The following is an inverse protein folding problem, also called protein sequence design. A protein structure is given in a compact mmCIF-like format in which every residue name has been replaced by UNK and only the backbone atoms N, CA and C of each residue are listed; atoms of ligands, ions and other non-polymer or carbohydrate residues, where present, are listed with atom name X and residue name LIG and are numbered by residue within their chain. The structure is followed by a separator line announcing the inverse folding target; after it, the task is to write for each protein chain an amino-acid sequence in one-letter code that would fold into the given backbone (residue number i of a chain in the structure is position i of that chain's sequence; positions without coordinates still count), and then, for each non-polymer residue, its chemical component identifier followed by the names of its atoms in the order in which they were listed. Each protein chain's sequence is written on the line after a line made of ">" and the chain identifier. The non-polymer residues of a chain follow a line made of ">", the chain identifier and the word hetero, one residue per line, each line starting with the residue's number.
data_IF_465311298940
#
_entry.id   IF_465311298940
#
_cell.length_a   1.000
_cell.length_b   1.000
_cell.length_c   1.000
_cell.angle_alpha   90.00
_cell.angle_beta   90.00
_cell.angle_gamma   90.00
#
_symmetry.space_group_name_H-M   'P 1'
#
loop_
_entity.id
_entity.type
_entity.pdbx_description
1 polymer ?
#
# COMPACT_ATOMS: atom_id res chain seq x y z
N UNK A 1 0.54 16.66 -20.28
CA UNK A 1 0.57 14.95 -19.48
C UNK A 1 2.09 14.57 -19.37
N UNK A 2 3.26 14.81 -19.49
CA UNK A 2 4.55 14.56 -18.97
C UNK A 2 4.90 14.77 -17.70
N UNK A 3 4.50 16.27 -17.80
CA UNK A 3 4.53 16.58 -16.42
C UNK A 3 4.00 16.40 -14.74
N UNK A 4 2.62 15.67 -15.52
CA UNK A 4 1.28 15.46 -14.85
C UNK A 4 1.59 14.39 -13.79
N UNK A 5 1.79 13.31 -14.42
CA UNK A 5 2.20 12.21 -13.78
C UNK A 5 3.29 11.89 -12.95
N UNK A 6 4.65 12.72 -13.12
CA UNK A 6 5.70 12.61 -12.18
C UNK A 6 5.23 13.30 -10.45
N UNK A 7 4.47 14.32 -10.94
CA UNK A 7 3.31 15.15 -10.47
C UNK A 7 2.64 14.56 -9.07
N UNK A 8 2.03 13.83 -9.93
CA UNK A 8 1.23 12.98 -9.14
C UNK A 8 1.64 11.79 -8.04
N UNK A 9 2.92 11.22 -8.88
CA UNK A 9 4.08 10.38 -7.48
C UNK A 9 4.57 10.74 -6.77
N UNK A 10 4.85 11.99 -6.72
CA UNK A 10 5.76 12.82 -6.06
C UNK A 10 4.37 13.82 -4.54
N UNK A 11 3.25 13.71 -5.30
CA UNK A 11 2.31 14.13 -4.48
C UNK A 11 1.94 12.90 -3.48
N UNK A 12 1.85 11.47 -3.92
CA UNK A 12 1.16 10.42 -3.80
C UNK A 12 2.60 9.92 -2.29
N UNK A 13 3.67 9.96 -3.12
CA UNK A 13 4.88 9.70 -1.89
C UNK A 13 4.71 10.54 -0.83
N UNK A 14 4.62 12.01 -0.62
CA UNK A 14 4.67 13.29 0.17
C UNK A 14 3.54 12.71 1.26
N UNK A 15 2.13 12.44 0.22
CA UNK A 15 0.72 12.43 1.49
C UNK A 15 1.06 11.12 2.09
N UNK A 16 1.54 9.98 1.20
CA UNK A 16 1.54 8.82 2.16
C UNK A 16 2.30 8.84 3.70
N UNK A 17 3.77 9.14 2.97
CA UNK A 17 5.05 9.43 4.00
C UNK A 17 4.27 10.71 5.01
N UNK A 18 3.64 11.35 4.56
CA UNK A 18 3.53 12.26 6.06
C UNK A 18 2.76 11.62 6.82
N UNK A 19 1.45 11.02 6.14
CA UNK A 19 0.33 9.84 6.89
C UNK A 19 1.11 9.11 7.87
N UNK A 20 2.17 8.16 7.31
CA UNK A 20 3.05 7.26 7.58
C UNK A 20 3.56 7.82 9.09
N UNK A 21 3.99 9.08 9.31
CA UNK A 21 4.95 9.66 10.17
C UNK A 21 3.76 9.62 11.22
N UNK A 22 2.34 10.48 10.63
CA UNK A 22 1.76 10.97 12.04
C UNK A 22 1.41 9.48 12.12
N UNK A 23 1.60 8.45 11.62
CA UNK A 23 0.61 7.05 12.28
C UNK A 23 1.95 6.47 13.05
N UNK A 24 2.93 6.84 13.44
CA UNK A 24 4.01 6.72 14.44
C UNK A 24 3.95 7.59 15.07
N UNK A 25 3.72 8.72 15.34
CA UNK A 25 3.99 9.67 16.23
C UNK A 25 2.40 9.41 17.00
N UNK A 26 1.68 9.08 16.60
CA UNK A 26 -0.11 8.17 17.50
C UNK A 26 0.68 7.13 18.25
N UNK A 27 1.37 6.12 17.29
CA UNK A 27 1.64 5.07 17.90
C UNK A 27 2.65 4.72 19.10
N UNK A 28 3.81 6.01 19.04
CA UNK A 28 4.34 6.50 20.64
C UNK A 28 4.01 7.19 21.29
N UNK A 29 2.29 7.88 21.24
CA UNK A 29 1.48 7.93 22.30
C UNK A 29 0.63 7.15 22.73
N UNK A 30 0.00 6.26 21.71
CA UNK A 30 -0.93 5.42 22.23
C UNK A 30 -0.27 3.67 22.77
N UNK A 31 0.95 3.96 22.41
CA UNK A 31 1.93 1.91 22.54
C UNK A 31 1.24 1.37 21.36
N UNK A 32 0.10 1.53 20.48
CA UNK A 32 -0.36 0.44 19.75
C UNK A 32 0.48 0.11 18.69
N UNK A 33 0.74 -1.65 18.41
CA UNK A 33 1.78 -2.26 17.45
C UNK A 33 0.55 -1.82 16.20
N UNK A 34 0.03 -1.88 15.84
CA UNK A 34 -0.75 -1.86 14.34
C UNK A 34 -0.68 -0.36 14.02
N UNK A 35 -0.49 0.84 14.62
CA UNK A 35 0.00 2.02 14.14
C UNK A 35 1.12 2.47 13.87
N UNK A 36 2.10 1.33 15.03
CA UNK A 36 3.58 1.18 14.55
C UNK A 36 3.42 0.87 12.98
N UNK A 37 3.04 -0.55 12.97
CA UNK A 37 3.15 -0.97 11.72
C UNK A 37 2.84 -0.51 10.61
N UNK A 38 1.38 0.24 10.38
CA UNK A 38 0.94 0.98 9.34
C UNK A 38 2.13 1.94 9.18
N UNK A 39 2.43 2.97 10.18
CA UNK A 39 3.52 4.18 9.86
C UNK A 39 4.41 3.23 9.22
N UNK A 40 5.42 2.75 9.75
CA UNK A 40 6.98 1.72 9.53
C UNK A 40 6.03 1.64 7.93
N UNK A 41 5.29 1.03 7.46
CA UNK A 41 5.06 0.34 6.36
C UNK A 41 4.84 1.60 5.43
N UNK A 42 4.45 2.80 5.68
CA UNK A 42 3.70 3.74 5.17
C UNK A 42 5.40 4.28 4.79
N UNK A 43 6.53 4.76 6.32
CA UNK A 43 7.49 5.58 5.58
C UNK A 43 8.83 4.74 4.78
N UNK A 44 9.29 3.38 5.33
CA UNK A 44 9.60 2.81 4.38
C UNK A 44 9.64 2.67 2.82
N UNK A 45 8.13 2.16 2.47
CA UNK A 45 7.59 2.04 1.13
C UNK A 45 7.98 3.23 0.43
N UNK A 46 7.27 4.29 0.91
CA UNK A 46 7.02 5.52 0.15
C UNK A 46 8.04 6.76 0.21
N UNK A 47 8.39 6.64 1.74
CA UNK A 47 9.73 7.78 2.29
C UNK A 47 10.63 7.44 2.18
N UNK A 48 11.31 5.98 1.61
CA UNK A 48 12.61 5.65 1.70
C UNK A 48 12.78 4.68 0.40
N UNK A 49 12.21 3.46 0.44
CA UNK A 49 12.77 2.79 -0.37
C UNK A 49 11.60 3.29 -1.92
N UNK A 50 10.92 3.87 -2.24
CA UNK A 50 11.00 4.36 -3.61
C UNK A 50 11.62 5.71 -4.05
N UNK A 51 12.00 6.35 -3.29
CA UNK A 51 12.99 7.64 -3.48
C UNK A 51 14.41 7.07 -3.64
N UNK A 52 14.92 6.06 -3.09
CA UNK A 52 16.27 5.39 -3.06
C UNK A 52 16.17 4.42 -4.18
N UNK A 53 15.09 3.65 -4.81
CA UNK A 53 15.23 2.92 -6.11
C UNK A 53 15.19 3.77 -6.94
N UNK A 54 14.32 4.88 -7.44
CA UNK A 54 15.06 6.15 -8.50
C UNK A 54 16.38 6.35 -8.36
N UNK A 55 16.56 7.05 -7.55
CA UNK A 55 17.90 7.49 -6.96
C UNK A 55 19.28 6.29 -7.03
N UNK A 56 19.06 4.94 -7.47
CA UNK A 56 19.38 3.97 -7.64
C UNK A 56 20.07 3.64 -9.56
N UNK A 57 19.21 4.63 -10.25
CA UNK A 57 18.94 4.55 -11.52
C UNK A 57 18.04 3.77 -12.23
N UNK A 58 17.47 2.69 -11.56
CA UNK A 58 16.87 1.40 -11.65
C UNK A 58 14.89 1.89 -12.41
N UNK A 59 14.83 1.43 -13.52
CA UNK A 59 14.11 1.72 -14.79
C UNK A 59 14.72 2.77 -15.76
N UNK A 60 15.89 2.62 -15.69
CA UNK A 60 16.72 3.42 -16.90
C UNK A 60 17.41 2.12 -17.43
N UNK A 61 18.60 2.35 -18.40
CA UNK A 61 19.92 1.10 -18.66
C UNK A 61 20.16 0.11 -17.69
N UNK A 62 20.79 -1.08 -17.63
CA UNK A 62 21.34 -1.69 -17.00
C UNK A 62 22.82 -1.27 -16.76
N UNK A 63 23.58 -0.47 -16.88
CA UNK A 63 24.75 0.19 -17.11
C UNK A 63 24.71 1.26 -15.74
N UNK A 64 23.38 2.13 -15.78
CA UNK A 64 23.36 2.95 -15.03
C UNK A 64 22.93 2.49 -13.56
N UNK A 65 22.39 1.60 -13.72
CA UNK A 65 21.99 0.88 -12.21
C UNK A 65 22.81 0.71 -11.05
N UNK A 66 22.88 1.05 -9.91
CA UNK A 66 23.85 1.08 -8.58
C UNK A 66 23.07 -0.04 -8.18
N UNK A 67 23.52 -1.52 -8.58
CA UNK A 67 23.02 -2.51 -8.13
C UNK A 67 23.16 -2.85 -6.09
N UNK A 68 23.64 -2.64 -6.00
CA UNK A 68 23.88 -2.72 -4.41
C UNK A 68 23.11 -1.82 -3.69
N UNK A 69 22.97 -0.49 -3.95
CA UNK A 69 21.65 0.60 -3.64
C UNK A 69 20.49 0.29 -3.70
N UNK A 70 20.32 -0.51 -5.16
CA UNK A 70 18.93 -1.08 -5.82
C UNK A 70 18.69 -2.12 -4.79
N UNK A 71 19.41 -3.05 -4.47
CA UNK A 71 18.91 -3.85 -3.42
C UNK A 71 18.67 -3.64 -1.92
N UNK A 72 19.44 -2.35 -1.49
CA UNK A 72 19.03 -2.05 0.03
C UNK A 72 17.76 -1.31 -0.05
N UNK A 73 17.68 -0.48 -1.11
CA UNK A 73 16.28 -0.12 -1.45
C UNK A 73 15.15 -1.11 -1.45
N UNK A 74 15.38 -1.73 -2.67
CA UNK A 74 14.57 -3.14 -2.35
C UNK A 74 14.22 -3.71 -0.85
N UNK A 75 15.10 -4.07 0.05
CA UNK A 75 15.23 -4.43 1.24
C UNK A 75 14.10 -3.77 2.08
N UNK A 76 13.96 -2.06 2.16
CA UNK A 76 13.31 -1.25 2.46
C UNK A 76 11.96 -1.64 1.99
N UNK A 77 11.73 -1.44 0.94
CA UNK A 77 10.27 -1.53 0.30
C UNK A 77 9.62 -3.00 0.91
N UNK A 78 10.71 -3.81 0.83
CA UNK A 78 9.90 -5.14 1.43
C UNK A 78 9.59 -5.66 2.63
N UNK A 79 10.68 -4.72 3.44
CA UNK A 79 10.44 -4.49 5.00
C UNK A 79 8.93 -3.63 5.17
N UNK A 80 8.56 -2.66 4.47
CA UNK A 80 7.59 -1.91 4.88
C UNK A 80 6.19 -2.64 4.06
N UNK A 81 6.39 -3.35 3.29
CA UNK A 81 5.38 -4.59 2.86
C UNK A 81 4.55 -5.67 3.88
N UNK A 82 5.87 -6.15 4.53
CA UNK A 82 5.59 -7.04 5.71
C UNK A 82 5.07 -6.31 6.48
N UNK A 83 5.71 -5.31 7.04
CA UNK A 83 4.91 -4.09 8.36
C UNK A 83 2.98 -3.90 7.27
N UNK A 84 2.86 -3.84 6.18
CA UNK A 84 1.34 -3.81 6.03
C UNK A 84 0.79 -4.81 6.04
N UNK A 85 1.58 -6.28 6.08
CA UNK A 85 0.78 -7.74 5.82
C UNK A 85 0.85 -8.15 7.51
N UNK A 86 1.66 -7.52 8.66
CA UNK A 86 1.93 -7.45 9.84
C UNK A 86 0.61 -6.69 10.54
N UNK A 87 0.38 -5.47 9.93
CA UNK A 87 -0.60 -4.79 10.08
C UNK A 87 -2.09 -5.48 9.64
N UNK A 88 -2.65 -6.10 8.58
CA UNK A 88 -3.44 -6.85 8.67
C UNK A 88 -3.64 -7.90 9.50
N UNK A 89 -2.50 -9.16 9.64
CA UNK A 89 -2.44 -10.08 10.66
C UNK A 89 -3.20 -9.16 11.77
N UNK A 90 -2.44 -7.97 12.10
CA UNK A 90 -2.70 -7.93 13.54
C UNK A 90 -4.37 -7.37 13.91
N UNK A 91 -4.41 -6.58 12.91
CA UNK A 91 -6.07 -5.81 13.30
C UNK A 91 -7.10 -6.67 12.52
N UNK A 92 -7.37 -7.71 11.68
CA UNK A 92 -8.43 -8.03 10.75
C UNK A 92 -8.23 -9.87 11.48
N UNK A 93 -6.67 -10.44 12.33
CA UNK A 93 -6.74 -11.89 12.62
C UNK A 93 -6.35 -12.11 13.32
N UNK A 94 -6.04 -11.30 14.67
CA UNK A 94 -4.96 -11.59 15.81
C UNK A 94 -4.83 -12.71 16.47
N UNK A 95 -5.88 -13.44 16.48
CA UNK A 95 -5.56 -15.27 16.72
C UNK A 95 -5.84 -16.11 15.37
N UNK A 96 -5.38 -16.01 14.36
CA UNK A 96 -5.38 -16.80 13.56
C UNK A 96 -4.11 -17.62 13.06
N UNK A 97 -3.83 -18.67 13.49
CA UNK A 97 -2.81 -19.63 13.25
C UNK A 97 -2.04 -19.39 11.80
N UNK A 98 -2.66 -19.29 10.80
CA UNK A 98 -2.27 -18.61 9.31
C UNK A 98 -1.93 -17.29 9.34
N UNK A 99 -1.92 -16.21 9.97
CA UNK A 99 -1.78 -15.28 9.90
C UNK A 99 -0.08 -14.94 9.60
N UNK A 100 0.51 -15.60 10.96
CA UNK A 100 2.28 -15.53 10.83
C UNK A 100 2.86 -16.17 9.31
N UNK A 101 1.69 -17.57 8.96
CA UNK A 101 2.49 -18.33 8.29
C UNK A 101 2.58 -17.97 7.07
N UNK A 102 1.10 -17.03 6.65
CA UNK A 102 1.37 -15.92 5.21
C UNK A 102 2.24 -14.56 5.25
N UNK A 103 2.13 -13.91 5.88
CA UNK A 103 3.38 -13.06 6.38
C UNK A 103 4.81 -13.30 6.24
N UNK A 104 5.33 -14.19 6.73
CA UNK A 104 6.67 -15.59 6.71
C UNK A 104 6.77 -15.70 5.25
N UNK A 105 6.06 -16.49 4.66
CA UNK A 105 5.60 -16.42 3.22
C UNK A 105 5.64 -15.74 2.00
N UNK A 106 5.35 -14.47 2.07
CA UNK A 106 5.18 -13.42 1.90
C UNK A 106 7.13 -13.27 1.63
N UNK A 107 6.95 -12.87 2.73
CA UNK A 107 8.63 -12.96 3.54
C UNK A 107 9.69 -13.13 2.45
N UNK A 108 9.45 -14.59 2.51
CA UNK A 108 10.24 -15.48 1.31
C UNK A 108 10.19 -15.35 -0.22
N UNK A 109 9.10 -15.05 -0.44
CA UNK A 109 8.50 -14.63 -1.69
C UNK A 109 9.55 -13.65 -2.60
N UNK A 110 8.89 -12.56 -1.61
CA UNK A 110 9.39 -11.46 -1.79
C UNK A 110 11.06 -11.01 -1.77
N UNK A 111 11.89 -12.21 -0.68
CA UNK A 111 13.31 -12.33 -0.35
C UNK A 111 13.89 -12.73 -1.92
N UNK A 112 12.99 -13.85 -2.37
CA UNK A 112 13.32 -15.34 -3.82
C UNK A 112 13.31 -14.46 -5.13
N UNK A 113 12.60 -13.63 -4.67
CA UNK A 113 12.27 -12.03 -5.70
C UNK A 113 13.37 -11.43 -5.85
N UNK A 114 13.78 -10.64 -4.87
CA UNK A 114 15.22 -9.51 -4.91
C UNK A 114 16.37 -10.73 -5.58
N UNK A 115 16.73 -11.68 -4.86
CA UNK A 115 18.03 -12.50 -4.80
C UNK A 115 17.77 -12.90 -6.33
N UNK A 116 16.60 -13.52 -6.69
CA UNK A 116 17.08 -13.48 -8.75
C UNK A 116 17.01 -12.49 -9.31
N UNK A 117 15.88 -11.02 -9.27
CA UNK A 117 16.38 -9.91 -9.61
C UNK A 117 17.86 -8.94 -9.72
N UNK A 118 18.43 -9.02 -8.14
CA UNK A 118 19.64 -8.72 -8.53
C UNK A 118 20.63 -9.48 -9.50
N UNK A 119 20.85 -11.27 -9.42
CA UNK A 119 21.62 -12.04 -9.47
C UNK A 119 21.25 -11.99 -12.04
N UNK A 120 19.96 -11.21 -12.12
CA UNK A 120 19.54 -10.87 -13.00
C UNK A 120 19.91 -9.83 -13.80
N UNK A 121 19.93 -8.63 -12.71
CA UNK A 121 20.47 -7.65 -13.21
C UNK A 121 22.21 -7.61 -13.23
N UNK A 122 22.97 -8.42 -12.84
CA UNK A 122 24.75 -8.51 -12.63
C UNK A 122 24.67 -9.25 -13.85
N UNK A 123 24.14 -9.85 -14.39
CA UNK A 123 24.50 -10.72 -15.41
C UNK A 123 23.74 -10.41 -16.92
N UNK A 124 22.93 -9.14 -16.78
CA UNK A 124 22.40 -8.88 -18.13
C UNK A 124 22.89 -7.71 -19.06
N UNK A 125 22.82 -7.58 -20.24
CA UNK A 125 23.55 -6.78 -21.12
C UNK A 125 23.41 -5.32 -20.22
N UNK A 126 24.59 -4.41 -20.19
CA UNK A 126 24.87 -3.42 -20.02
C UNK A 126 23.62 -2.21 -20.41
N UNK A 127 23.42 -2.48 -22.21
CA UNK A 127 22.61 -1.73 -22.86
C UNK A 127 20.99 -1.78 -22.63
N UNK A 128 20.50 -2.93 -21.91
CA UNK A 128 18.66 -3.24 -21.73
C UNK A 128 18.67 -2.51 -20.65
N UNK A 129 16.97 -2.41 -20.60
CA UNK A 129 16.20 -1.93 -19.33
C UNK A 129 16.19 -2.69 -18.03
N UNK A 130 16.83 -1.89 -17.42
CA UNK A 130 16.97 -2.52 -16.09
C UNK A 130 15.79 -3.21 -15.29
N UNK A 131 14.25 -3.15 -15.96
CA UNK A 131 13.30 -3.64 -15.64
C UNK A 131 12.89 -4.84 -16.24
N UNK A 132 13.30 -4.76 -17.53
CA UNK A 132 13.36 -5.66 -18.35
C UNK A 132 13.81 -7.09 -18.12
N UNK A 133 15.61 -6.34 -17.68
CA UNK A 133 16.43 -7.72 -17.27
C UNK A 133 16.12 -8.35 -16.08
N UNK A 134 14.89 -7.72 -15.28
CA UNK A 134 14.80 -8.56 -13.71
C UNK A 134 13.48 -9.07 -14.24
N UNK A 135 12.62 -8.70 -14.99
CA UNK A 135 11.42 -9.10 -15.16
C UNK A 135 10.68 -9.95 -14.24
N UNK A 136 11.21 -11.37 -14.47
CA UNK A 136 10.34 -12.61 -14.02
C UNK A 136 10.28 -12.63 -12.72
N UNK A 137 11.48 -12.20 -11.61
CA UNK A 137 11.38 -11.51 -10.44
C UNK A 137 10.76 -10.35 -10.09
N UNK A 138 10.77 -9.39 -10.75
CA UNK A 138 9.98 -8.70 -10.50
C UNK A 138 8.34 -8.68 -10.21
N UNK A 139 7.82 -10.04 -11.13
CA UNK A 139 6.52 -10.35 -11.10
C UNK A 139 6.18 -10.94 -9.86
N UNK A 140 7.58 -11.96 -9.60
CA UNK A 140 6.95 -12.54 -8.24
C UNK A 140 7.32 -11.37 -6.71
N UNK A 141 7.56 -10.23 -6.75
CA UNK A 141 7.94 -8.92 -5.82
C UNK A 141 6.40 -8.37 -5.89
N UNK A 142 5.95 -8.31 -7.49
CA UNK A 142 4.66 -7.61 -7.38
C UNK A 142 3.68 -8.68 -7.05
N UNK A 143 3.59 -10.08 -7.13
CA UNK A 143 2.44 -10.75 -6.97
C UNK A 143 2.36 -10.72 -5.04
N UNK A 144 3.54 -10.79 -4.26
CA UNK A 144 3.42 -10.38 -3.03
C UNK A 144 3.08 -8.97 -2.63
N UNK A 145 3.69 -7.93 -3.25
CA UNK A 145 3.11 -6.40 -3.19
C UNK A 145 1.74 -6.52 -3.58
N UNK A 146 1.03 -6.86 -4.49
CA UNK A 146 -0.63 -6.58 -5.10
C UNK A 146 -1.29 -7.50 -3.66
N UNK A 147 -0.61 -8.81 -3.47
CA UNK A 147 -1.17 -10.00 -2.80
C UNK A 147 -1.32 -9.01 -1.14
N UNK A 148 -0.95 -8.39 -0.36
CA UNK A 148 -0.36 -7.57 0.51
C UNK A 148 -1.97 -6.45 0.56
N UNK A 149 -1.84 -5.61 -0.41
CA UNK A 149 -2.82 -4.81 -0.35
C UNK A 149 -4.65 -5.77 -0.83
N UNK A 150 -4.52 -6.39 -1.54
CA UNK A 150 -5.68 -7.34 -1.98
C UNK A 150 -6.06 -7.93 -0.76
N UNK A 151 -5.25 -8.64 0.41
CA UNK A 151 -5.61 -9.11 1.43
C UNK A 151 -6.06 -8.15 2.25
N UNK A 152 -5.43 -7.12 2.33
CA UNK A 152 -6.07 -6.04 3.48
C UNK A 152 -7.63 -4.92 2.74
N UNK A 153 -7.64 -5.21 1.30
CA UNK A 153 -9.05 -5.12 0.82
C UNK A 153 -10.01 -5.96 1.12
N UNK A 154 -10.01 -6.86 0.74
CA UNK A 154 -10.70 -7.97 1.25
C UNK A 154 -11.47 -8.21 2.58
N UNK A 155 -10.39 -8.17 3.55
CA UNK A 155 -10.56 -7.93 5.28
C UNK A 155 -11.72 -6.67 5.80
N UNK A 156 -11.19 -5.69 4.90
CA UNK A 156 -11.45 -4.44 5.07
C UNK A 156 -13.01 -4.58 4.76
N UNK A 157 -13.50 -5.05 3.75
CA UNK A 157 -14.67 -5.07 3.11
C UNK A 157 -15.45 -5.94 3.69
N UNK A 158 -15.34 -7.04 4.32
CA UNK A 158 -15.69 -8.10 5.07
C UNK A 158 -16.07 -7.69 6.46
N UNK A 159 -15.18 -6.95 6.80
CA UNK A 159 -15.56 -6.06 8.29
C UNK A 159 -16.60 -4.97 7.81
N UNK A 160 -16.57 -4.15 6.90
CA UNK A 160 -17.40 -2.98 6.52
C UNK A 160 -18.67 -4.33 6.57
N UNK A 161 -19.07 -5.26 6.00
CA UNK A 161 -19.95 -6.47 5.80
C UNK A 161 -20.63 -6.00 7.27
N UNK A 162 -19.78 -6.54 8.23
CA UNK A 162 -20.14 -6.86 9.43
C UNK A 162 -20.29 -6.05 10.30
N UNK A 163 -20.16 -4.84 10.33
CA UNK A 163 -19.94 -3.70 10.98
C UNK A 163 -21.18 -2.75 10.61
N UNK A 164 -21.70 -3.04 9.35
CA UNK A 164 -22.91 -2.20 8.76
C UNK A 164 -24.34 -3.03 9.26
N UNK A 165 -24.26 -4.35 9.73
CA UNK A 165 -25.14 -5.33 10.56
C UNK A 165 -25.12 -4.96 11.91
N UNK A 166 -24.32 -4.56 12.40
CA UNK A 166 -24.24 -3.80 13.63
C UNK A 166 -24.74 -2.64 14.06
N UNK A 167 -24.18 -1.99 12.63
CA UNK A 167 -24.50 -0.81 12.78
C UNK A 167 -26.45 -0.36 12.95
N UNK A 168 -26.85 -1.30 11.70
CA UNK A 168 -28.16 -1.52 11.87
C UNK A 168 -28.91 -1.62 12.97
N UNK A 169 -28.22 -2.61 13.62
CA UNK A 169 -29.11 -3.06 15.49
C UNK A 169 -28.27 -1.88 16.27
N UNK A 170 -27.95 -1.23 16.13
CA UNK A 170 -27.21 0.07 16.89
C UNK A 170 -26.32 0.03 17.68
N UNK A 171 -25.65 -1.32 17.33
CA UNK A 171 -24.48 -2.08 18.24
C UNK A 171 -23.04 -1.25 17.60
N UNK A 172 -22.90 -0.24 16.44
CA UNK A 172 -21.52 0.01 16.36
C UNK A 172 -21.86 1.81 16.02
N UNK A 173 -20.43 2.05 15.76
CA UNK A 173 -20.85 3.52 15.50
C UNK A 173 -20.39 4.19 14.08
N UNK A 174 -20.72 4.35 13.38
CA UNK A 174 -21.06 4.95 11.67
C UNK A 174 -19.70 5.17 11.07
N UNK A 175 -18.81 6.07 11.99
CA UNK A 175 -17.49 6.06 11.78
C UNK A 175 -16.80 5.05 11.52
N UNK A 176 -17.06 4.05 12.50
CA UNK A 176 -15.62 3.02 12.62
C UNK A 176 -16.37 2.20 10.69
N UNK A 177 -17.51 2.22 10.79
CA UNK A 177 -18.13 1.46 9.37
C UNK A 177 -17.69 2.19 7.98
N UNK A 178 -17.40 3.54 8.12
CA UNK A 178 -17.01 4.45 7.17
C UNK A 178 -15.58 3.81 7.00
N UNK A 179 -14.51 3.68 7.82
CA UNK A 179 -13.71 4.17 8.18
C UNK A 179 -12.88 2.38 7.21
N UNK A 180 -13.62 1.35 7.73
CA UNK A 180 -13.24 0.39 6.98
C UNK A 180 -13.46 0.54 5.52
N UNK A 181 -14.26 1.40 5.11
CA UNK A 181 -14.67 1.56 3.83
C UNK A 181 -13.72 2.41 3.28
N UNK A 182 -12.88 3.10 4.00
CA UNK A 182 -11.97 4.29 2.91
C UNK A 182 -10.91 3.11 3.31
N UNK A 183 -10.47 2.14 4.19
CA UNK A 183 -9.35 1.76 3.92
C UNK A 183 -9.31 0.46 3.06
N UNK A 184 -10.21 -0.10 2.70
CA UNK A 184 -11.07 -1.00 1.33
C UNK A 184 -10.61 -0.22 0.39
N UNK A 185 -11.08 0.95 -0.12
CA UNK A 185 -10.69 2.03 -1.65
C UNK A 185 -9.19 2.23 -1.27
N UNK A 186 -8.33 2.37 -0.57
CA UNK A 186 -7.02 2.70 -0.23
C UNK A 186 -6.09 1.46 -0.53
N UNK A 187 -6.94 0.20 -0.27
CA UNK A 187 -5.78 -0.84 -0.68
C UNK A 187 -6.39 -1.16 -2.18
N UNK A 188 -7.34 -1.21 -2.17
CA UNK A 188 -8.04 -1.20 -3.31
C UNK A 188 -7.10 -0.65 -4.58
N UNK A 189 -6.87 0.63 -3.98
CA UNK A 189 -6.02 1.57 -5.50
C UNK A 189 -5.14 1.47 -5.32
N UNK A 190 -4.07 1.05 -4.04
CA UNK A 190 -2.96 0.45 -4.01
C UNK A 190 -2.57 -1.01 -4.96
N UNK A 191 -3.53 -1.56 -4.54
CA UNK A 191 -3.81 -3.27 -5.61
C UNK A 191 -3.37 -2.71 -7.01
N UNK A 192 -4.26 -1.86 -7.52
CA UNK A 192 -4.47 -1.65 -8.92
C UNK A 192 -3.02 -1.03 -9.41
N UNK A 193 -2.43 0.34 -8.38
CA UNK A 193 -1.14 0.25 -8.51
C UNK A 193 -0.51 -0.95 -9.05
N UNK A 194 -0.10 -1.87 -8.26
CA UNK A 194 0.65 -2.81 -8.55
C UNK A 194 0.15 -3.86 -9.80
N UNK A 195 -0.97 -4.04 -10.07
CA UNK A 195 -1.57 -4.68 -10.91
C UNK A 195 -0.92 -3.75 -12.56
N UNK A 196 -1.27 -2.17 -12.48
CA UNK A 196 -0.88 -1.21 -13.50
C UNK A 196 0.77 -1.65 -13.77
N UNK A 197 1.77 -1.65 -12.75
CA UNK A 197 3.28 -2.45 -12.89
C UNK A 197 3.10 -3.66 -13.38
N UNK A 198 2.38 -4.96 -12.75
CA UNK A 198 2.38 -6.21 -13.63
C UNK A 198 1.99 -5.81 -15.08
N UNK A 199 0.98 -5.17 -15.31
CA UNK A 199 0.57 -5.28 -16.61
C UNK A 199 1.78 -4.60 -17.74
N UNK A 200 2.28 -3.58 -17.23
CA UNK A 200 3.82 -3.27 -18.14
C UNK A 200 4.49 -4.18 -18.40
N UNK A 201 5.29 -4.75 -17.12
CA UNK A 201 6.44 -5.69 -17.38
C UNK A 201 5.88 -6.44 -18.07
N UNK A 202 4.49 -7.67 -17.79
CA UNK A 202 3.64 -8.10 -19.19
C UNK A 202 4.15 -7.65 -20.66
N UNK A 203 3.78 -6.41 -20.87
CA UNK A 203 3.56 -6.01 -21.66
C UNK A 203 4.79 -5.44 -22.53
N UNK A 204 6.26 -5.75 -21.77
CA UNK A 204 7.77 -5.09 -21.82
C UNK A 204 7.56 -3.20 -21.90
N UNK A 205 7.12 -2.66 -21.39
CA UNK A 205 6.85 -1.23 -21.48
C UNK A 205 7.95 -0.85 -19.98
N UNK A 206 8.21 0.33 -20.30
CA UNK A 206 9.31 1.00 -19.13
C UNK A 206 8.21 1.44 -18.15
N UNK A 207 8.53 0.93 -16.80
CA UNK A 207 7.57 1.29 -15.96
C UNK A 207 7.54 3.35 -15.61
N UNK A 208 8.69 3.49 -16.17
CA UNK A 208 8.69 5.33 -15.31
C UNK A 208 8.41 6.07 -16.15
N UNK A 209 8.41 5.40 -17.83
CA UNK A 209 7.94 6.83 -18.69
C UNK A 209 6.41 5.87 -19.24
N UNK A 210 5.86 4.94 -19.29
CA UNK A 210 4.57 4.31 -19.85
C UNK A 210 3.50 4.95 -19.38
N UNK A 211 2.60 5.45 -20.34
CA UNK A 211 1.36 5.91 -20.15
C UNK A 211 0.31 5.38 -19.43
N UNK A 212 0.08 4.19 -20.05
CA UNK A 212 -0.07 2.72 -18.97
C UNK A 212 -0.32 2.98 -17.74
N UNK A 213 1.16 2.85 -17.20
CA UNK A 213 1.03 3.00 -15.83
C UNK A 213 0.59 4.13 -15.40
N UNK A 214 1.65 5.67 -15.56
CA UNK A 214 1.39 6.41 -14.81
C UNK A 214 0.06 6.95 -14.91
N UNK A 215 -1.12 7.24 -15.90
CA UNK A 215 -2.05 7.56 -16.07
C UNK A 215 -2.77 6.83 -15.05
N UNK A 216 -3.07 5.67 -15.22
CA UNK A 216 -3.80 4.67 -14.04
C UNK A 216 -3.27 5.02 -12.49
N UNK A 217 -1.67 5.01 -12.34
CA UNK A 217 -0.68 5.05 -10.98
C UNK A 217 -1.45 6.67 -10.31
N UNK A 218 -1.37 6.92 -11.00
CA UNK A 218 -1.59 9.01 -11.12
C UNK A 218 -2.96 8.86 -10.21
N UNK A 219 -4.02 8.62 -10.77
CA UNK A 219 -5.29 8.40 -10.22
C UNK A 219 -5.63 8.28 -8.99
N UNK A 220 -5.12 6.46 -9.22
CA UNK A 220 -5.39 5.61 -7.86
C UNK A 220 -4.55 6.01 -6.84
N UNK A 221 -3.14 6.57 -7.10
CA UNK A 221 -2.89 7.24 -5.96
C UNK A 221 -3.42 8.42 -5.26
N UNK A 222 -3.79 9.32 -6.25
CA UNK A 222 -5.09 10.25 -5.52
C UNK A 222 -6.09 9.84 -4.55
N UNK A 223 -6.26 8.78 -5.07
CA UNK A 223 -7.43 8.30 -4.17
C UNK A 223 -7.18 7.28 -3.52
N UNK A 224 -6.23 6.80 -2.93
CA UNK A 224 -5.53 6.16 -2.11
C UNK A 224 -5.20 7.00 -1.19
N UNK A 225 -4.27 8.39 -1.60
CA UNK A 225 -3.91 9.16 -0.49
C UNK A 225 -4.59 10.04 0.10
N UNK A 226 -6.36 10.62 -0.65
CA UNK A 226 -7.16 10.62 -0.08
C UNK A 226 -7.41 10.16 1.21
N UNK A 227 -8.21 8.36 0.66
CA UNK A 227 -8.57 7.41 1.33
C UNK A 227 -7.96 7.71 2.71
N UNK A 228 -6.07 7.51 2.88
CA UNK A 228 -5.63 7.08 4.26
C UNK A 228 -6.03 8.23 4.38
N UNK A 229 -5.40 9.32 4.44
CA UNK A 229 -5.62 10.63 5.04
C UNK A 229 -6.70 11.00 5.93
N UNK A 230 -8.01 10.84 5.00
CA UNK A 230 -9.16 10.82 5.78
C UNK A 230 -9.16 9.52 7.06
N UNK A 231 -8.77 8.61 6.97
CA UNK A 231 -8.93 7.64 8.02
C UNK A 231 -7.95 7.96 9.08
N UNK A 232 -6.84 8.82 9.39
CA UNK A 232 -5.82 9.18 10.34
C UNK A 232 -6.00 10.61 10.74
N UNK A 233 -6.63 11.28 9.90
CA UNK A 233 -6.92 12.92 9.86
C UNK A 233 -8.46 13.49 9.05
N UNK A 234 -9.45 13.06 9.73
CA UNK A 234 -10.55 13.54 9.01
C UNK A 234 -11.04 14.56 9.78
N UNK A 235 -11.31 15.60 8.76
CA UNK A 235 -11.85 16.97 9.13
C UNK A 235 -13.26 16.64 10.27
N UNK A 236 -13.07 17.76 10.81
CA UNK A 236 -14.65 17.46 11.80
C UNK A 236 -15.65 17.78 11.03
N UNK A 237 -15.42 18.23 10.06
CA UNK A 237 -17.08 18.63 9.28
C UNK A 237 -17.56 17.14 8.12
N UNK A 238 -16.32 16.81 7.83
CA UNK A 238 -16.19 15.10 7.33
C UNK A 238 -16.71 14.29 8.55
N UNK A 239 -16.36 14.20 9.47
CA UNK A 239 -16.78 13.30 10.29
C UNK A 239 -18.12 13.59 10.70
N UNK A 240 -18.59 15.11 11.36
CA UNK A 240 -19.70 14.98 11.61
C UNK A 240 -20.96 14.85 10.40
N UNK A 241 -20.70 14.87 9.13
CA UNK A 241 -21.10 15.01 7.79
C UNK A 241 -21.82 12.99 8.36
N UNK A 242 -20.51 12.43 8.58
CA UNK A 242 -20.83 10.80 8.13
C UNK A 242 -21.62 9.93 9.46
N UNK A 243 -21.36 10.94 10.86
CA UNK A 243 -22.12 10.66 11.82
C UNK A 243 -23.73 10.86 12.06
N UNK A 244 -23.55 12.09 11.36
CA UNK A 244 -24.97 12.62 11.63
C UNK A 244 -26.06 12.34 10.23
N UNK A 245 -25.37 11.77 9.03
CA UNK A 245 -26.61 11.23 8.34
C UNK A 245 -27.16 9.11 8.67
N UNK A 246 -26.14 9.01 9.73
CA UNK A 246 -27.12 7.45 10.52
C UNK A 246 -28.13 8.19 10.63
N UNK A 247 -28.79 6.81 11.21
CA UNK A 247 -30.69 6.71 11.24
C UNK A 247 -30.18 7.05 12.39
N UNK A 248 -31.61 7.98 13.16
CA UNK A 248 -31.34 7.95 14.56
C UNK A 248 -32.15 6.70 14.43
N UNK A 249 -31.97 6.26 15.60
CA UNK A 249 -32.84 4.98 15.84
C UNK A 249 -34.14 5.31 16.21
N UNK A 250 -35.04 5.05 15.69
CA UNK A 250 -36.49 5.46 16.51
C UNK A 250 -36.03 5.33 17.86
N UNK A 251 -36.17 6.66 18.85
CA UNK A 251 -36.44 6.61 20.34
C UNK A 251 -37.37 5.45 20.68
N UNK A 252 -36.95 4.25 21.16
CA UNK A 252 -38.12 3.36 21.83
C UNK A 252 -39.16 3.99 22.38
N UNK A 253 -41.01 4.09 21.93
CA UNK A 253 -41.26 5.18 22.77
C UNK A 253 -41.39 4.83 24.30
N UNK A 254 -41.47 5.83 25.17
CA UNK A 254 -41.15 5.60 26.49
C UNK A 254 -43.05 5.10 26.77
N UNK A 255 -42.80 4.34 27.58
CA UNK A 255 -43.31 3.48 28.08
C UNK A 255 -44.13 3.61 29.53
#
# INVERSE_FOLDING_TARGET
>A
MELLAPACIVLYVVVVSAVGVRALLVARRTGRRPERLLGAGSVLVCGVGFPTSVASGFGGLVADVNVPFWVASELVTQLGMLCYYGFTQQVFRPGARFGPALVAAAGLFMLAGLAGAARDLVAADPALDSAQAARFWLLWCFVAYGGTFAWSAFESLRQRGMARRRLALGLADPWVVHVFLLYAIYSLAATGIVLANVVAVLLQRNLATSLVVLGPSAVLGVVAAASISLVVAPPARYRARVVGGAPRGRAAPAG
#
